data_IF_350926205178
#
_entry.id   IF_350926205178
#
_cell.length_a   1.000
_cell.length_b   1.000
_cell.length_c   1.000
_cell.angle_alpha   90.00
_cell.angle_beta   90.00
_cell.angle_gamma   90.00
#
_symmetry.space_group_name_H-M   'P 1'
#
loop_
_entity.id
_entity.type
_entity.pdbx_description
1 polymer ?
#
# COMPACT_ATOMS: atom_id res chain seq x y z
N UNK A 1 14.37 30.47 2.14
CA UNK A 1 13.86 29.77 1.15
C UNK A 1 13.19 30.61 -0.54
N UNK A 2 12.06 31.10 -0.51
CA UNK A 2 11.84 32.56 -1.40
C UNK A 2 12.68 33.07 -1.87
N UNK A 3 13.43 33.58 -0.91
CA UNK A 3 14.09 34.47 -1.80
C UNK A 3 15.54 34.19 -2.54
N UNK A 4 16.25 32.78 -2.19
CA UNK A 4 16.89 32.50 -3.00
C UNK A 4 16.59 31.77 -4.09
N UNK A 5 15.35 31.14 -4.79
CA UNK A 5 14.53 30.64 -5.65
C UNK A 5 14.63 32.13 -6.85
N UNK A 6 13.86 33.12 -6.17
CA UNK A 6 13.95 34.59 -6.76
C UNK A 6 15.14 35.02 -7.65
N UNK A 7 16.64 34.70 -7.03
CA UNK A 7 17.78 34.95 -7.79
C UNK A 7 18.34 34.08 -8.65
N UNK A 8 17.38 32.64 -8.53
CA UNK A 8 18.26 32.11 -9.93
C UNK A 8 17.39 31.84 -11.12
N UNK A 9 16.33 32.56 -11.55
CA UNK A 9 15.52 32.87 -12.19
C UNK A 9 15.26 34.46 -12.87
N UNK A 10 16.31 34.64 -12.92
CA UNK A 10 16.27 35.83 -13.58
C UNK A 10 15.28 37.22 -14.03
N UNK A 11 14.71 37.78 -12.62
CA UNK A 11 13.66 38.92 -12.85
C UNK A 11 12.79 38.62 -13.78
N UNK A 12 12.06 37.58 -14.12
CA UNK A 12 11.11 37.51 -15.04
C UNK A 12 9.67 37.45 -14.96
N UNK A 13 9.67 36.74 -13.74
CA UNK A 13 8.17 36.27 -12.91
C UNK A 13 7.76 37.40 -12.28
N UNK A 14 7.25 38.02 -12.66
CA UNK A 14 6.05 38.89 -11.39
C UNK A 14 5.21 38.10 -10.68
N UNK A 15 5.01 38.34 -9.45
CA UNK A 15 4.45 37.96 -8.34
C UNK A 15 3.03 37.49 -8.85
N UNK A 16 2.26 38.44 -9.50
CA UNK A 16 1.37 38.27 -10.48
C UNK A 16 0.93 37.28 -11.23
N UNK A 17 1.89 36.64 -12.00
CA UNK A 17 2.09 35.80 -12.79
C UNK A 17 1.99 33.97 -12.06
N UNK A 18 2.76 34.05 -10.97
CA UNK A 18 3.00 33.08 -10.29
C UNK A 18 1.39 33.33 -9.15
N UNK A 19 0.98 33.93 -8.85
CA UNK A 19 -0.67 34.51 -8.28
C UNK A 19 -1.98 33.63 -9.35
N UNK A 20 -1.61 33.91 -11.14
CA UNK A 20 -2.23 34.12 -11.60
C UNK A 20 -2.41 32.04 -12.12
N UNK A 21 -0.94 31.38 -12.07
CA UNK A 21 -0.90 30.23 -12.02
C UNK A 21 -1.77 29.62 -11.22
N UNK A 22 -1.16 29.86 -9.91
CA UNK A 22 -2.01 29.05 -8.70
C UNK A 22 -3.77 29.27 -9.13
N UNK A 23 -3.93 30.36 -9.17
CA UNK A 23 -5.35 30.41 -9.41
C UNK A 23 -6.11 29.87 -10.33
N UNK A 24 -5.31 29.96 -11.26
CA UNK A 24 -6.02 29.24 -12.69
C UNK A 24 -5.79 27.43 -12.45
N UNK A 25 -4.44 26.91 -11.84
CA UNK A 25 -4.50 25.60 -11.39
C UNK A 25 -5.58 25.05 -9.98
N UNK A 26 -5.89 26.03 -9.37
CA UNK A 26 -7.03 25.98 -8.11
C UNK A 26 -8.32 25.73 -8.99
N UNK A 27 -8.67 26.80 -10.07
CA UNK A 27 -10.03 26.52 -10.92
C UNK A 27 -10.18 24.85 -12.05
N UNK A 28 -8.60 24.77 -12.14
CA UNK A 28 -8.76 23.65 -13.12
C UNK A 28 -8.75 22.44 -11.67
N UNK A 29 -8.48 22.29 -10.90
CA UNK A 29 -8.71 21.29 -9.73
C UNK A 29 -10.27 21.15 -9.44
N UNK A 30 -11.04 22.80 -9.12
CA UNK A 30 -11.84 22.89 -8.78
C UNK A 30 -13.01 22.24 -9.92
N UNK A 31 -13.05 22.52 -11.35
CA UNK A 31 -13.60 21.78 -11.89
C UNK A 31 -13.59 20.56 -12.53
N UNK A 32 -12.74 19.99 -12.22
CA UNK A 32 -12.26 18.47 -12.17
C UNK A 32 -12.26 17.87 -11.62
N UNK A 33 -12.86 18.65 -10.00
CA UNK A 33 -12.82 17.57 -8.46
C UNK A 33 -13.78 16.18 -8.89
N UNK A 34 -15.19 16.19 -9.58
CA UNK A 34 -15.79 15.43 -9.66
C UNK A 34 -15.40 14.12 -10.24
N UNK A 35 -14.58 14.33 -11.79
CA UNK A 35 -13.34 13.57 -12.23
C UNK A 35 -11.90 13.19 -11.74
N UNK A 36 -11.66 14.06 -11.17
CA UNK A 36 -10.53 13.67 -10.68
C UNK A 36 -10.33 12.88 -9.18
N UNK A 37 -11.44 12.33 -8.76
CA UNK A 37 -11.49 11.12 -7.81
C UNK A 37 -11.56 9.94 -8.74
N UNK A 38 -11.94 9.88 -10.02
CA UNK A 38 -12.04 9.08 -10.89
C UNK A 38 -10.77 8.81 -11.44
N UNK A 39 -10.10 9.70 -12.14
CA UNK A 39 -8.79 9.91 -13.03
C UNK A 39 -7.57 9.55 -11.68
N UNK A 40 -7.91 9.31 -10.83
CA UNK A 40 -7.00 9.27 -9.91
C UNK A 40 -6.64 8.15 -9.53
N UNK A 41 -8.02 7.68 -9.42
CA UNK A 41 -8.32 6.66 -8.96
C UNK A 41 -7.65 4.81 -9.76
N UNK A 42 -8.13 5.42 -11.42
CA UNK A 42 -7.89 4.84 -12.51
C UNK A 42 -5.80 4.79 -12.52
N UNK A 43 -5.37 6.46 -12.64
CA UNK A 43 -3.96 6.30 -12.31
C UNK A 43 -3.29 5.48 -11.52
N UNK A 44 -4.02 5.37 -10.61
CA UNK A 44 -2.95 4.64 -8.70
C UNK A 44 -2.87 3.26 -9.34
N UNK A 45 -3.99 2.46 -10.11
CA UNK A 45 -4.50 1.50 -10.00
C UNK A 45 -3.67 0.38 -11.24
N UNK A 46 -3.52 1.31 -12.29
CA UNK A 46 -2.59 0.42 -13.68
C UNK A 46 -1.20 -0.24 -13.29
N UNK A 47 -0.76 0.45 -12.74
CA UNK A 47 0.79 -0.34 -12.51
C UNK A 47 0.66 -1.38 -11.16
N UNK A 48 0.11 -1.80 -10.58
CA UNK A 48 0.01 -2.57 -9.04
C UNK A 48 -1.30 -3.59 -9.88
N UNK A 49 -2.15 -3.27 -10.83
CA UNK A 49 -2.76 -4.49 -11.66
C UNK A 49 -2.50 -4.76 -12.62
N UNK A 50 -1.37 -4.18 -13.33
CA UNK A 50 -0.58 -5.25 -14.16
C UNK A 50 0.42 -6.14 -13.34
N UNK A 51 0.85 -6.09 -12.05
CA UNK A 51 1.58 -6.73 -11.15
C UNK A 51 0.61 -7.55 -10.58
N UNK A 52 -0.56 -7.33 -10.38
CA UNK A 52 -1.42 -8.48 -9.51
C UNK A 52 -1.59 -9.52 -11.03
N UNK A 53 -2.04 -8.63 -11.94
CA UNK A 53 -2.66 -10.22 -13.01
C UNK A 53 -1.35 -10.96 -13.06
N UNK A 54 -0.35 -10.40 -13.55
CA UNK A 54 1.34 -11.22 -13.55
C UNK A 54 1.48 -12.64 -12.55
N UNK A 55 1.00 -11.82 -11.59
CA UNK A 55 1.39 -12.85 -10.28
C UNK A 55 0.30 -14.42 -10.66
N UNK A 56 -1.15 -13.89 -10.70
CA UNK A 56 -2.35 -14.53 -10.78
C UNK A 56 -2.43 -15.61 -11.81
N UNK A 57 -1.75 -14.92 -13.63
CA UNK A 57 -1.30 -15.62 -14.23
C UNK A 57 0.19 -16.36 -13.99
N UNK A 58 0.91 -16.19 -13.21
CA UNK A 58 1.87 -17.22 -13.12
C UNK A 58 1.92 -18.08 -11.70
N UNK A 59 0.70 -18.17 -11.09
CA UNK A 59 0.05 -19.08 -9.76
C UNK A 59 1.18 -18.53 -8.76
N UNK A 60 1.39 -17.30 -8.66
CA UNK A 60 2.42 -17.07 -7.45
C UNK A 60 1.59 -16.60 -6.43
N UNK A 61 2.43 -16.20 -4.83
CA UNK A 61 1.36 -16.13 -4.22
C UNK A 61 1.78 -14.48 -4.42
N UNK A 62 0.42 -13.43 -3.91
CA UNK A 62 0.51 -12.15 -3.75
C UNK A 62 1.75 -11.97 -2.82
N UNK A 63 2.52 -11.00 -3.60
CA UNK A 63 3.02 -10.06 -2.47
C UNK A 63 3.19 -9.36 -1.59
N UNK A 64 3.39 -9.18 -0.56
CA UNK A 64 3.00 -8.53 0.92
C UNK A 64 2.87 -7.05 0.53
N UNK A 65 3.34 -6.39 -0.27
CA UNK A 65 3.74 -5.24 -0.42
C UNK A 65 2.22 -4.60 -1.57
N UNK A 66 1.80 -5.71 -2.46
CA UNK A 66 1.04 -5.51 -3.08
C UNK A 66 -0.85 -5.83 -2.30
N UNK A 67 -0.48 -6.46 -1.63
CA UNK A 67 -1.76 -6.62 -0.74
C UNK A 67 -2.21 -5.45 0.16
N UNK A 68 -0.49 -4.81 0.93
CA UNK A 68 -1.20 -3.48 1.87
C UNK A 68 -1.19 -2.65 0.74
N UNK A 69 -0.70 -2.61 -0.56
CA UNK A 69 -0.98 -1.16 -1.70
C UNK A 69 -2.94 -1.38 -1.27
N UNK A 70 -3.45 -2.54 -1.91
CA UNK A 70 -4.65 -2.92 -1.91
C UNK A 70 -5.26 -2.46 -0.79
N UNK A 71 -5.30 -3.66 0.61
CA UNK A 71 -5.88 -2.33 1.53
C UNK A 71 -5.66 -0.95 1.58
N UNK A 72 -4.56 -0.43 1.26
CA UNK A 72 -4.35 1.05 1.43
C UNK A 72 -5.41 1.98 0.46
N UNK A 73 -5.47 1.18 -0.52
CA UNK A 73 -6.29 1.78 -1.52
C UNK A 73 -7.27 1.86 -1.78
N UNK A 74 -7.80 0.46 -1.31
CA UNK A 74 -9.51 0.67 -0.59
C UNK A 74 -9.53 1.57 0.12
N UNK A 75 -8.81 2.23 1.72
CA UNK A 75 -9.79 2.72 2.56
C UNK A 75 -9.72 4.23 1.86
N UNK A 76 -8.37 4.63 0.96
CA UNK A 76 -8.70 5.96 0.71
C UNK A 76 -9.65 5.96 -0.60
N UNK A 77 -10.51 4.62 -0.85
CA UNK A 77 -11.61 4.67 -2.03
C UNK A 77 -12.49 4.82 -1.34
N UNK A 78 -13.09 4.74 0.28
CA UNK A 78 -14.11 4.99 1.43
C UNK A 78 -14.09 6.28 1.24
N UNK A 79 -12.63 6.86 2.27
CA UNK A 79 -12.54 8.48 2.05
C UNK A 79 -12.99 8.58 0.60
N UNK A 80 -12.37 8.93 -0.21
CA UNK A 80 -13.07 9.84 -1.36
C UNK A 80 -14.63 9.85 -1.99
N UNK A 81 -14.98 8.43 -0.79
CA UNK A 81 -16.66 8.55 -1.50
C UNK A 81 -17.26 9.32 -0.26
N UNK A 82 -16.84 10.34 0.76
CA UNK A 82 -16.72 11.02 1.89
C UNK A 82 -16.43 12.88 0.89
N UNK A 83 -17.51 12.98 0.49
CA UNK A 83 -17.17 14.57 -0.09
C UNK A 83 -16.71 15.59 0.36
N UNK A 84 -16.56 15.37 1.95
CA UNK A 84 -15.66 16.05 2.87
C UNK A 84 -14.63 16.48 2.96
N UNK A 85 -13.46 14.96 2.27
CA UNK A 85 -12.00 15.21 2.30
C UNK A 85 -11.53 16.27 1.05
N UNK A 86 -12.38 16.51 0.53
CA UNK A 86 -11.74 17.37 -0.47
C UNK A 86 -11.82 18.96 -0.25
N UNK A 87 -12.81 19.06 0.99
CA UNK A 87 -13.40 20.35 1.78
C UNK A 87 -12.30 21.05 2.59
N UNK A 88 -11.68 19.94 3.05
CA UNK A 88 -10.83 19.79 4.30
C UNK A 88 -9.20 19.53 3.89
N UNK A 89 -8.99 18.84 2.84
CA UNK A 89 -7.08 19.12 2.41
C UNK A 89 -7.81 19.51 0.73
N UNK A 90 -7.25 20.69 0.51
CA UNK A 90 -7.05 20.92 -0.57
C UNK A 90 -5.48 20.34 -0.94
N UNK A 91 -5.52 19.96 -2.38
CA UNK A 91 -4.98 18.96 -2.87
C UNK A 91 -5.05 17.37 -2.42
N UNK A 92 -6.24 16.88 -2.12
CA UNK A 92 -5.94 15.56 -1.45
C UNK A 92 -5.73 14.58 -2.47
N UNK A 93 -6.05 14.74 -3.98
CA UNK A 93 -5.95 13.93 -5.03
C UNK A 93 -4.46 13.74 -5.60
N UNK A 94 -3.88 14.81 -5.45
CA UNK A 94 -2.63 14.64 -6.06
C UNK A 94 -2.00 14.21 -4.68
N UNK A 95 -2.10 13.96 -3.01
CA UNK A 95 -1.31 13.73 -2.11
C UNK A 95 -1.71 12.38 -2.33
N UNK A 96 -2.98 11.67 -2.51
CA UNK A 96 -3.41 10.21 -2.68
C UNK A 96 -2.34 9.41 -3.68
N UNK A 97 -2.75 10.03 -4.89
CA UNK A 97 -1.36 9.86 -6.20
C UNK A 97 -0.08 9.70 -5.62
N UNK A 98 0.57 10.37 -4.91
CA UNK A 98 2.06 10.64 -4.71
C UNK A 98 2.67 9.60 -3.73
N UNK A 99 1.14 9.33 -2.49
CA UNK A 99 1.25 8.04 -1.92
C UNK A 99 1.39 6.82 -2.36
N UNK A 100 0.39 6.70 -2.99
CA UNK A 100 0.13 5.24 -3.23
C UNK A 100 1.61 4.99 -4.58
N UNK A 101 1.35 5.59 -4.96
CA UNK A 101 3.04 5.15 -6.19
C UNK A 101 3.87 5.71 -5.56
N UNK A 102 4.31 6.37 -4.23
CA UNK A 102 5.22 6.07 -3.43
C UNK A 102 5.79 4.58 -2.68
N UNK A 103 4.46 4.07 -1.88
CA UNK A 103 4.04 2.37 -1.76
C UNK A 103 4.42 1.46 -2.56
N UNK A 104 4.33 2.13 -3.96
CA UNK A 104 4.56 0.64 -5.24
C UNK A 104 6.34 0.59 -5.40
N UNK A 105 6.87 2.38 -5.23
CA UNK A 105 7.82 2.52 -5.99
C UNK A 105 8.99 2.35 -4.94
N UNK A 106 8.87 3.13 -3.77
CA UNK A 106 9.45 3.29 -2.37
C UNK A 106 9.41 1.90 -1.19
N UNK A 107 10.77 1.08 -1.48
CA UNK A 107 10.81 0.12 -0.51
C UNK A 107 10.43 0.68 1.07
N UNK A 108 10.69 1.55 1.11
CA UNK A 108 10.92 2.04 2.91
C UNK A 108 9.57 2.92 2.66
N UNK A 109 8.80 3.53 2.21
CA UNK A 109 7.24 3.17 2.16
C UNK A 109 6.51 2.21 2.41
N UNK A 110 6.66 1.61 1.86
CA UNK A 110 6.24 0.66 1.87
C UNK A 110 6.26 -0.23 3.52
N UNK A 111 7.63 -0.28 3.56
CA UNK A 111 8.23 -1.39 4.82
C UNK A 111 7.49 -0.14 6.34
N UNK A 112 7.51 0.98 5.73
CA UNK A 112 6.43 2.04 6.70
C UNK A 112 5.03 1.56 7.58
N UNK A 113 4.35 1.19 5.74
CA UNK A 113 3.18 1.45 6.45
C UNK A 113 2.68 -0.15 6.50
N UNK A 114 3.30 -1.47 6.17
CA UNK A 114 3.33 -2.40 6.59
C UNK A 114 3.61 -2.66 8.66
N UNK A 115 4.32 -1.75 8.30
CA UNK A 115 5.13 -1.56 10.35
C UNK A 115 3.54 -1.15 11.01
N UNK A 116 2.76 0.09 10.08
CA UNK A 116 1.72 0.73 10.48
C UNK A 116 0.30 -0.49 11.06
N UNK A 117 0.36 -1.35 9.69
CA UNK A 117 -0.56 -2.24 9.59
C UNK A 117 -0.53 -3.70 10.47
N UNK A 118 0.52 -4.17 10.80
CA UNK A 118 1.21 -4.54 11.92
C UNK A 118 1.19 -4.55 13.00
N UNK A 119 1.19 -3.31 13.39
CA UNK A 119 0.65 -2.55 15.14
C UNK A 119 -0.80 -2.47 15.02
N UNK A 120 -1.56 -2.06 13.87
CA UNK A 120 -3.03 -2.19 14.17
C UNK A 120 -3.41 -3.88 14.51
N UNK A 121 -2.54 -4.85 14.22
CA UNK A 121 -3.49 -6.27 13.88
C UNK A 121 -4.07 -6.48 12.70
N UNK A 122 -4.61 -5.66 11.40
CA UNK A 122 -4.82 -6.64 10.50
C UNK A 122 -3.51 -7.06 9.77
N UNK A 123 -2.10 -7.28 10.16
CA UNK A 123 -1.12 -8.12 9.39
C UNK A 123 -0.89 -9.44 10.12
N UNK A 124 -1.72 -9.97 10.64
CA UNK A 124 -1.11 -11.22 11.64
C UNK A 124 -0.39 -12.29 10.57
N UNK A 125 1.21 -12.23 10.84
CA UNK A 125 1.80 -13.36 10.47
C UNK A 125 0.86 -14.56 11.28
N UNK A 126 0.49 -15.07 10.34
CA UNK A 126 0.74 -17.00 10.80
C UNK A 126 2.21 -17.23 10.34
N UNK A 127 2.77 -17.50 11.64
CA UNK A 127 4.10 -18.01 11.60
C UNK A 127 3.84 -19.23 10.84
N UNK A 128 4.27 -19.33 9.57
CA UNK A 128 4.25 -20.91 9.32
C UNK A 128 5.15 -21.77 9.60
N UNK A 129 6.15 -20.95 10.18
CA UNK A 129 7.16 -21.29 10.60
C UNK A 129 6.21 -22.22 12.20
N UNK A 130 5.79 -21.11 12.79
CA UNK A 130 5.07 -21.63 14.52
C UNK A 130 4.47 -23.26 13.86
N UNK A 131 3.17 -23.40 13.35
CA UNK A 131 2.68 -24.31 12.88
C UNK A 131 3.28 -25.55 12.13
N UNK A 132 4.80 -25.12 11.56
CA UNK A 132 5.44 -26.22 11.18
C UNK A 132 6.47 -26.91 11.82
N UNK A 133 6.36 -25.82 12.81
CA UNK A 133 7.54 -26.96 13.93
C UNK A 133 6.12 -27.65 15.21
N UNK A 134 5.27 -26.72 15.21
CA UNK A 134 3.77 -27.40 15.92
C UNK A 134 3.84 -28.91 15.23
N UNK A 135 3.47 -29.33 14.09
CA UNK A 135 3.14 -30.45 12.94
C UNK A 135 4.40 -31.41 13.45
N UNK A 136 5.78 -30.50 13.45
CA UNK A 136 6.71 -31.54 12.99
C UNK A 136 6.95 -31.97 14.62
N UNK A 137 6.50 -31.66 16.04
CA UNK A 137 6.46 -31.84 17.03
C UNK A 137 5.39 -32.80 17.28
N UNK A 138 4.20 -32.68 16.72
CA UNK A 138 2.94 -33.79 16.86
C UNK A 138 3.49 -34.76 15.80
N UNK A 139 4.00 -34.87 14.93
CA UNK A 139 4.77 -36.18 13.81
C UNK A 139 5.55 -36.98 14.74
N UNK A 140 6.51 -36.43 16.00
CA UNK A 140 7.80 -36.70 16.35
C UNK A 140 7.10 -37.55 17.53
N UNK A 141 6.16 -36.73 18.67
CA UNK A 141 5.38 -37.97 19.39
C UNK A 141 4.37 -38.66 18.83
N UNK A 142 4.06 -38.59 17.92
CA UNK A 142 3.18 -40.11 17.54
C UNK A 142 4.26 -41.11 16.80
N UNK A 143 5.63 -40.57 16.55
CA UNK A 143 6.29 -41.44 15.96
C UNK A 143 6.77 -42.32 16.85
N UNK A 144 7.15 -41.66 18.67
CA UNK A 144 7.85 -42.60 19.61
C UNK A 144 6.99 -43.18 20.44
N UNK A 145 5.52 -43.40 19.78
CA UNK A 145 4.28 -43.43 20.37
C UNK A 145 3.92 -45.06 19.42
N UNK A 146 4.46 -44.78 18.36
CA UNK A 146 4.17 -46.06 17.38
C UNK A 146 5.52 -47.08 17.48
N UNK A 147 7.12 -46.50 17.86
CA UNK A 147 8.13 -47.16 17.80
C UNK A 147 7.77 -47.84 19.30
N UNK A 148 7.15 -47.55 20.30
CA UNK A 148 7.11 -48.48 21.97
C UNK A 148 5.80 -49.63 21.10
N UNK A 149 4.58 -48.63 20.16
CA UNK A 149 3.58 -50.34 20.17
C UNK A 149 4.70 -51.36 19.37
N UNK A 150 5.39 -51.16 18.49
CA UNK A 150 5.99 -52.05 17.94
C UNK A 150 6.83 -52.93 18.85
N UNK A 151 7.78 -52.24 19.53
CA UNK A 151 8.69 -53.21 20.76
C UNK A 151 7.76 -54.09 21.60
N UNK A 152 6.66 -53.64 22.44
CA UNK A 152 5.77 -54.09 22.70
C UNK A 152 5.44 -55.30 22.07
N UNK A 153 4.66 -55.24 20.83
CA UNK A 153 4.52 -56.42 20.05
C UNK A 153 5.19 -57.36 19.62
N UNK A 154 6.64 -57.20 19.45
CA UNK A 154 7.91 -58.20 19.13
C UNK A 154 8.62 -58.60 20.55
N UNK A 155 8.27 -58.26 21.68
CA UNK A 155 8.43 -59.00 23.06
C UNK A 155 7.29 -60.13 23.78
N UNK A 156 5.86 -60.31 22.15
CA UNK A 156 5.05 -60.83 22.60
C UNK A 156 5.30 -62.50 21.63
#
# INVERSE_FOLDING_TARGET
VLRKLQQKTNNKLKQEHILLIIIALSLITIIFLPIASLVSNVLCVVIPFQRTVRLVIANKPPTLDLIVFWMTFGLLCVVDCSLVVTRVVPFYYIFKMVAMNAIVLDERVCRFVVSGYKRMGFLVEEDIGKRAKEAVEVLKEKSKHLKGELDEMKDK
#
